data_IF_418402426269
#
_entry.id   IF_418402426269
#
_cell.length_a   1.000
_cell.length_b   1.000
_cell.length_c   1.000
_cell.angle_alpha   90.00
_cell.angle_beta   90.00
_cell.angle_gamma   90.00
#
_symmetry.space_group_name_H-M   'P 1'
#
loop_
_entity.id
_entity.type
_entity.pdbx_description
1 polymer ?
#
# COMPACT_ATOMS: atom_id res chain seq x y z
N UNK A 1 19.15 4.83 -14.34
CA UNK A 1 17.78 3.89 -14.29
C UNK A 1 16.99 3.77 -13.69
N UNK A 2 15.50 3.62 -13.64
CA UNK A 2 14.51 3.58 -12.91
C UNK A 2 14.11 1.92 -12.27
N UNK A 3 14.56 0.94 -13.32
CA UNK A 3 13.85 0.15 -13.40
C UNK A 3 15.35 -1.08 -12.17
N UNK A 4 14.85 -1.97 -11.80
CA UNK A 4 15.57 -2.85 -10.97
C UNK A 4 15.07 -4.08 -10.82
N UNK A 5 15.68 -5.12 -11.24
CA UNK A 5 15.46 -6.51 -10.80
C UNK A 5 15.68 -6.97 -9.83
N UNK A 6 14.67 -7.12 -9.17
CA UNK A 6 14.81 -7.82 -7.30
C UNK A 6 14.62 -9.53 -7.09
N UNK A 7 13.58 -9.91 -8.22
CA UNK A 7 13.47 -11.50 -8.01
C UNK A 7 13.49 -11.94 -9.43
N UNK A 8 13.71 -13.53 -9.94
CA UNK A 8 13.79 -13.89 -10.69
C UNK A 8 12.20 -13.28 -11.52
N UNK A 9 12.70 -12.76 -12.90
CA UNK A 9 11.12 -12.19 -13.95
C UNK A 9 10.57 -10.80 -12.89
N UNK A 10 11.02 -10.54 -12.08
CA UNK A 10 10.60 -9.55 -11.04
C UNK A 10 10.89 -7.81 -11.09
N UNK A 11 10.40 -6.66 -11.34
CA UNK A 11 11.47 -5.65 -11.87
C UNK A 11 10.45 -4.43 -10.77
N UNK A 12 11.45 -3.85 -10.16
CA UNK A 12 10.78 -2.85 -8.95
C UNK A 12 11.01 -1.42 -10.34
N UNK A 13 10.17 -0.87 -10.01
CA UNK A 13 9.87 0.43 -11.33
C UNK A 13 9.74 1.46 -10.27
N UNK A 14 11.03 2.62 -9.99
CA UNK A 14 10.94 4.05 -8.87
C UNK A 14 10.00 4.95 -9.79
N UNK A 15 8.78 5.18 -9.38
CA UNK A 15 7.70 6.07 -9.61
C UNK A 15 8.62 7.64 -9.48
N UNK A 16 9.66 7.63 -8.70
CA UNK A 16 9.84 9.44 -8.44
C UNK A 16 9.00 10.39 -8.67
N UNK A 17 7.43 9.89 -7.24
CA UNK A 17 6.74 10.74 -7.18
C UNK A 17 6.86 12.31 -6.48
N UNK A 18 6.35 13.06 -7.16
CA UNK A 18 6.26 14.31 -7.00
C UNK A 18 8.54 14.54 -6.95
N UNK A 19 9.04 14.25 -7.27
CA UNK A 19 10.81 14.04 -7.12
C UNK A 19 11.31 13.86 -6.21
N UNK A 20 10.76 12.64 -5.53
CA UNK A 20 10.83 11.57 -4.30
C UNK A 20 11.19 10.31 -5.02
N UNK A 21 12.86 9.93 -4.28
CA UNK A 21 12.96 8.71 -4.67
C UNK A 21 12.80 8.20 -3.45
N UNK A 22 12.79 6.87 -3.27
CA UNK A 22 12.19 5.96 -2.21
C UNK A 22 10.90 6.57 -1.73
N UNK A 23 9.99 6.72 -2.48
CA UNK A 23 8.74 7.11 -1.59
C UNK A 23 7.91 6.31 -2.00
N UNK A 24 7.72 6.04 -3.76
CA UNK A 24 6.50 4.93 -3.84
C UNK A 24 7.24 4.07 -5.34
N UNK A 25 7.21 2.50 -5.14
CA UNK A 25 7.18 2.44 -6.71
C UNK A 25 5.89 1.22 -6.86
N UNK A 26 5.78 0.80 -8.20
CA UNK A 26 5.68 -0.22 -9.00
C UNK A 26 6.50 -1.62 -9.48
N UNK A 27 5.67 -2.35 -9.64
CA UNK A 27 6.28 -3.55 -9.76
C UNK A 27 5.68 -4.29 -11.01
N UNK A 28 7.03 -4.98 -11.92
CA UNK A 28 6.22 -5.89 -13.03
C UNK A 28 6.91 -6.95 -13.33
N UNK A 29 6.31 -8.31 -13.60
CA UNK A 29 6.15 -9.48 -12.94
C UNK A 29 6.36 -9.38 -14.74
N UNK A 30 7.19 -9.65 -15.36
CA UNK A 30 8.06 -10.38 -16.87
C UNK A 30 8.15 -11.62 -17.34
N UNK A 31 6.78 -11.91 -18.22
CA UNK A 31 6.59 -13.23 -18.76
C UNK A 31 6.15 -13.09 -20.14
N UNK A 32 4.86 -13.94 -20.66
CA UNK A 32 4.16 -13.96 -21.61
C UNK A 32 2.82 -13.45 -21.27
N UNK A 33 2.86 -13.01 -19.87
CA UNK A 33 1.39 -11.85 -19.39
C UNK A 33 2.24 -11.60 -18.64
N UNK A 34 2.69 -9.75 -18.95
CA UNK A 34 3.21 -9.38 -18.13
C UNK A 34 2.27 -8.62 -17.06
N UNK A 35 2.77 -8.62 -15.94
CA UNK A 35 1.43 -7.81 -14.65
C UNK A 35 1.99 -6.89 -14.05
N UNK A 36 1.65 -5.79 -14.41
CA UNK A 36 2.08 -4.49 -13.02
C UNK A 36 1.09 -4.49 -11.93
N UNK A 37 1.70 -4.49 -11.08
CA UNK A 37 1.69 -4.64 -9.55
C UNK A 37 1.73 -3.35 -9.04
N UNK A 38 0.79 -2.74 -8.40
CA UNK A 38 0.46 -1.36 -7.91
C UNK A 38 0.45 0.27 -9.55
N UNK A 39 -0.37 1.37 -9.45
CA UNK A 39 0.16 1.69 -10.75
C UNK A 39 0.47 3.20 -10.20
N UNK A 40 0.95 3.13 -9.35
CA UNK A 40 1.02 4.49 -8.16
C UNK A 40 -0.06 5.07 -8.26
N UNK A 41 0.59 6.60 -8.24
CA UNK A 41 -0.30 8.03 -8.45
C UNK A 41 -0.47 8.53 -9.53
N UNK A 42 -1.41 9.15 -10.07
CA UNK A 42 -1.67 9.85 -11.80
C UNK A 42 -0.42 10.56 -11.88
N UNK A 43 0.23 11.33 -11.50
CA UNK A 43 1.53 12.15 -11.68
C UNK A 43 2.70 11.46 -12.12
N UNK A 44 2.46 9.91 -11.45
CA UNK A 44 3.90 8.91 -11.84
C UNK A 44 4.04 8.53 -13.20
N UNK A 45 2.81 8.61 -13.92
CA UNK A 45 2.23 7.41 -14.91
C UNK A 45 3.58 7.59 -16.14
N UNK A 46 4.28 8.54 -16.13
CA UNK A 46 4.80 8.91 -17.57
C UNK A 46 6.88 8.30 -16.76
N UNK A 47 6.50 8.60 -15.57
CA UNK A 47 7.74 6.99 -14.84
C UNK A 47 7.65 5.84 -15.04
N UNK A 48 6.49 5.44 -14.37
CA UNK A 48 5.90 3.63 -14.83
C UNK A 48 5.86 3.44 -16.00
N UNK A 49 5.63 4.15 -17.11
CA UNK A 49 5.67 3.82 -18.94
C UNK A 49 7.00 3.92 -18.78
N UNK A 50 7.83 4.76 -19.00
CA UNK A 50 9.29 4.72 -19.13
C UNK A 50 9.88 3.73 -18.49
N UNK A 51 9.73 3.29 -17.05
CA UNK A 51 10.24 1.94 -16.62
C UNK A 51 9.65 0.18 -17.89
N UNK A 52 8.47 0.27 -18.14
CA UNK A 52 8.04 -0.32 -18.57
C UNK A 52 8.94 -0.65 -20.28
N UNK A 53 9.56 0.61 -21.05
CA UNK A 53 9.58 1.08 -21.99
C UNK A 53 11.23 0.49 -21.79
N UNK A 54 12.07 0.97 -20.72
CA UNK A 54 13.35 0.51 -20.18
C UNK A 54 13.71 -1.39 -19.68
N UNK A 55 12.23 -1.72 -19.59
CA UNK A 55 12.42 -2.97 -19.76
C UNK A 55 11.78 -4.09 -21.18
N UNK A 56 11.65 -2.90 -22.13
CA UNK A 56 11.01 -3.10 -23.45
C UNK A 56 10.12 -4.24 -23.37
N UNK A 57 9.51 -3.76 -22.55
CA UNK A 57 7.33 -4.27 -22.03
C UNK A 57 6.48 -3.95 -22.91
N UNK A 58 6.05 -4.48 -24.03
CA UNK A 58 4.79 -4.15 -25.31
C UNK A 58 3.80 -3.91 -24.25
N UNK A 59 2.94 -2.46 -25.19
CA UNK A 59 1.98 -2.05 -24.06
C UNK A 59 0.48 -2.90 -24.21
N UNK A 60 0.95 -3.46 -25.32
CA UNK A 60 -0.16 -3.94 -25.55
C UNK A 60 -0.58 -5.82 -25.07
N UNK A 61 0.83 -6.38 -24.65
CA UNK A 61 1.00 -7.75 -23.86
C UNK A 61 1.04 -7.34 -22.72
N UNK A 62 0.73 -6.41 -22.09
CA UNK A 62 0.36 -5.93 -20.38
C UNK A 62 -1.14 -6.73 -20.43
N UNK A 63 -1.28 -7.57 -19.33
CA UNK A 63 -2.77 -8.48 -19.42
C UNK A 63 -3.30 -7.83 -17.70
N UNK A 64 -2.34 -7.75 -17.25
CA UNK A 64 -3.19 -7.10 -15.50
C UNK A 64 -2.31 -6.30 -15.14
N UNK A 65 -3.61 -5.09 -14.39
CA UNK A 65 -2.95 -4.04 -13.68
C UNK A 65 -3.61 -4.61 -11.71
N UNK A 66 -2.96 -5.14 -11.14
CA UNK A 66 -3.30 -5.70 -10.18
C UNK A 66 -2.86 -4.53 -8.92
N UNK A 67 -4.25 -4.11 -8.39
CA UNK A 67 -4.21 -2.80 -7.38
C UNK A 67 -4.56 -3.28 -6.04
N UNK A 68 -3.50 -2.51 -5.16
CA UNK A 68 -4.16 -3.77 -3.56
C UNK A 68 -4.99 -2.91 -2.81
N UNK A 69 -4.79 -1.53 -3.53
CA UNK A 69 -6.35 -0.69 -2.55
C UNK A 69 -6.50 0.38 -3.84
N UNK A 70 -7.57 1.62 -3.23
CA UNK A 70 -7.75 2.72 -4.33
C UNK A 70 -7.09 4.15 -4.29
N UNK A 71 -6.55 3.79 -2.44
CA UNK A 71 -5.56 5.29 -2.38
C UNK A 71 -4.93 6.10 -3.60
N UNK A 72 -4.92 7.34 -3.61
CA UNK A 72 -4.23 7.92 -4.97
C UNK A 72 -3.05 7.39 -5.12
N UNK A 73 -1.84 7.00 -4.11
CA UNK A 73 -0.34 6.74 -3.97
C UNK A 73 -0.84 4.92 -5.29
N UNK A 74 -1.51 4.36 -4.76
CA UNK A 74 -1.68 3.23 -5.17
C UNK A 74 -2.61 3.10 -6.31
N UNK A 75 -3.55 3.10 -6.09
CA UNK A 75 -4.78 3.19 -7.65
C UNK A 75 -4.92 4.22 -8.46
N UNK A 76 -4.80 5.16 -8.37
CA UNK A 76 -4.70 6.68 -8.27
C UNK A 76 -4.45 6.86 -9.97
N UNK A 77 -3.50 6.47 -10.35
CA UNK A 77 -2.83 6.33 -12.41
C UNK A 77 -3.98 5.06 -12.60
N UNK A 78 -4.25 4.69 -12.33
CA UNK A 78 -4.87 3.32 -13.06
C UNK A 78 -5.83 4.07 -14.27
N UNK A 79 -6.56 5.10 -14.08
CA UNK A 79 -7.37 5.48 -15.49
C UNK A 79 -6.40 5.69 -16.55
N UNK A 80 -4.66 6.67 -15.77
CA UNK A 80 -4.55 7.20 -16.42
C UNK A 80 -3.42 6.37 -17.27
N UNK A 81 -3.08 5.29 -16.65
CA UNK A 81 -2.19 4.36 -17.08
C UNK A 81 -2.73 3.39 -18.39
N UNK A 82 -4.12 2.89 -18.39
CA UNK A 82 -4.90 2.19 -19.09
C UNK A 82 -4.99 3.09 -20.43
N UNK A 83 -4.78 3.87 -21.03
CA UNK A 83 -4.73 5.11 -22.24
C UNK A 83 -3.44 4.24 -22.84
N UNK A 84 -2.19 3.75 -22.24
CA UNK A 84 -1.27 3.31 -22.72
C UNK A 84 -1.33 1.50 -22.98
N UNK A 85 -2.32 0.97 -22.35
CA UNK A 85 -2.19 -0.08 -21.81
C UNK A 85 -3.39 -0.57 -22.88
N UNK A 86 -3.55 -1.24 -24.10
CA UNK A 86 -4.46 -1.22 -24.86
C UNK A 86 -5.65 -2.24 -24.49
N UNK A 87 -4.76 -3.36 -24.00
CA UNK A 87 -5.23 -4.85 -23.64
C UNK A 87 -5.66 -5.00 -21.73
N UNK A 88 -4.59 -4.75 -21.38
CA UNK A 88 -4.78 -4.79 -19.97
C UNK A 88 -6.40 -4.15 -19.20
N UNK A 89 -6.46 -5.74 -18.06
CA UNK A 89 -7.68 -5.42 -17.25
C UNK A 89 -6.97 -4.86 -15.56
N UNK A 90 -8.23 -4.49 -14.74
CA UNK A 90 -7.16 -3.81 -13.51
C UNK A 90 -8.25 -4.92 -12.58
N UNK A 91 -7.28 -5.47 -11.65
CA UNK A 91 -7.59 -6.27 -10.57
C UNK A 91 -7.65 -5.41 -9.59
N UNK A 92 -9.22 -5.12 -8.70
CA UNK A 92 -9.18 -4.52 -7.44
C UNK A 92 -10.52 -5.35 -6.43
N UNK A 93 -10.45 -5.22 -5.51
CA UNK A 93 -11.01 -5.23 -4.39
C UNK A 93 -12.85 -4.42 -4.99
N UNK A 94 -13.66 -5.39 -4.70
CA UNK A 94 -15.05 -4.55 -5.10
C UNK A 94 -15.81 -3.63 -4.89
N UNK A 95 -15.32 -3.57 -3.45
CA UNK A 95 -15.09 -2.15 -2.89
C UNK A 95 -14.75 -1.04 -3.00
N UNK A 96 -13.63 -1.03 -3.88
CA UNK A 96 -12.84 -0.25 -4.43
C UNK A 96 -12.96 0.14 -6.11
N UNK A 97 -13.75 -0.89 -6.44
CA UNK A 97 -13.88 -0.67 -7.75
C UNK A 97 -15.15 0.53 -8.07
N UNK A 98 -16.13 1.29 -7.48
CA UNK A 98 -16.81 2.04 -8.12
C UNK A 98 -15.87 3.30 -7.76
N UNK A 99 -14.89 3.66 -6.68
CA UNK A 99 -13.71 4.69 -6.97
C UNK A 99 -13.27 4.56 -7.83
N UNK A 100 -12.62 3.90 -8.63
CA UNK A 100 -11.69 3.81 -10.09
C UNK A 100 -12.95 4.22 -10.97
N UNK A 101 -13.97 3.60 -10.92
CA UNK A 101 -15.49 4.32 -12.45
C UNK A 101 -15.35 5.53 -12.12
N UNK A 102 -16.31 5.67 -10.88
CA UNK A 102 -15.84 7.32 -10.89
C UNK A 102 -14.86 8.07 -9.31
N UNK A 103 -13.55 8.59 -9.65
CA UNK A 103 -13.01 8.72 -8.83
C UNK A 103 -13.42 10.23 -7.90
N UNK A 104 -14.33 10.92 -8.67
CA UNK A 104 -14.55 12.24 -8.00
C UNK A 104 -14.78 12.42 -6.21
N UNK A 105 -15.49 11.25 -5.80
CA UNK A 105 -15.87 11.53 -4.61
C UNK A 105 -13.95 10.61 -3.66
N UNK A 106 -13.23 9.98 -4.52
CA UNK A 106 -11.95 9.44 -3.77
C UNK A 106 -10.88 10.49 -4.05
N UNK A 107 -11.38 11.27 -4.60
CA UNK A 107 -10.72 12.87 -4.92
C UNK A 107 -10.72 13.77 -3.82
N UNK A 108 -11.94 14.11 -3.87
CA UNK A 108 -12.17 14.92 -2.85
C UNK A 108 -12.24 14.59 -1.13
N UNK A 109 -12.45 13.65 -0.92
CA UNK A 109 -11.43 12.85 0.16
C UNK A 109 -9.52 12.90 0.36
N UNK A 110 -9.61 12.86 -0.66
CA UNK A 110 -7.80 12.42 -0.24
C UNK A 110 -7.65 14.18 -0.55
N UNK A 111 -7.98 15.33 -0.95
CA UNK A 111 -7.69 16.27 -0.63
C UNK A 111 -8.26 17.10 0.54
N UNK A 112 -9.17 16.32 1.18
CA UNK A 112 -9.14 16.85 2.48
C UNK A 112 -8.61 16.59 3.83
N UNK A 113 -8.25 15.47 3.40
CA UNK A 113 -7.52 14.50 4.20
C UNK A 113 -5.48 14.89 4.14
N UNK A 114 -4.90 14.73 2.72
CA UNK A 114 -3.91 14.77 2.62
C UNK A 114 -3.07 16.19 2.03
N UNK A 115 -4.40 17.38 2.08
CA UNK A 115 -3.97 18.62 1.34
C UNK A 115 -3.19 18.72 0.69
N UNK A 116 -2.37 19.70 0.35
CA UNK A 116 -0.75 19.54 -0.96
C UNK A 116 -0.56 18.31 -1.52
N UNK A 117 -0.42 17.31 -0.05
CA UNK A 117 0.17 16.34 -0.99
C UNK A 117 -0.83 15.71 -2.10
N UNK A 118 -2.22 15.97 -1.70
CA UNK A 118 -3.24 15.57 -2.94
C UNK A 118 -2.52 15.98 -4.29
N UNK A 119 -2.19 17.20 -4.45
CA UNK A 119 -1.59 17.68 -5.84
C UNK A 119 -0.43 17.09 -6.30
N UNK A 120 0.48 16.44 -5.29
CA UNK A 120 1.69 15.95 -5.83
C UNK A 120 0.75 14.28 -6.74
N UNK A 121 -0.32 14.11 -5.78
CA UNK A 121 -0.18 12.84 -6.79
C UNK A 121 -1.10 13.24 -8.12
N UNK A 122 -2.28 14.54 -8.15
CA UNK A 122 -2.40 14.65 -9.25
C UNK A 122 -4.23 13.78 -9.14
N UNK A 123 -4.87 14.02 -9.95
CA UNK A 123 -6.62 13.70 -9.85
C UNK A 123 -6.30 12.62 -10.49
N UNK A 124 -6.67 11.58 -9.81
CA UNK A 124 -7.49 9.78 -10.66
C UNK A 124 -8.22 10.13 -11.99
N UNK A 125 -7.94 9.79 -12.66
CA UNK A 125 -8.85 9.50 -13.91
C UNK A 125 -10.04 8.07 -13.81
N UNK A 126 -11.40 8.24 -14.82
CA UNK A 126 -11.67 6.94 -14.76
C UNK A 126 -11.47 5.71 -15.47
N UNK A 127 -11.41 4.56 -14.91
CA UNK A 127 -11.05 3.46 -15.12
C UNK A 127 -12.37 2.87 -16.22
N UNK A 128 -12.71 2.78 -17.42
CA UNK A 128 -13.49 1.76 -17.44
C UNK A 128 -14.23 0.63 -17.36
N UNK A 129 -15.15 0.89 -16.85
CA UNK A 129 -15.92 -0.55 -16.16
C UNK A 129 -15.94 -2.29 -17.08
N UNK A 130 -15.80 -1.85 -17.60
CA UNK A 130 -15.49 -3.05 -18.55
C UNK A 130 -14.15 -3.50 -18.54
N UNK A 131 -13.41 -2.66 -17.94
CA UNK A 131 -11.66 -2.83 -18.04
C UNK A 131 -11.07 -3.56 -16.32
N UNK A 132 -12.19 -3.43 -15.73
CA UNK A 132 -12.32 -3.81 -14.17
C UNK A 132 -12.59 -5.33 -14.33
N UNK A 133 -11.77 -5.97 -13.39
CA UNK A 133 -12.38 -7.51 -12.40
C UNK A 133 -12.45 -7.37 -11.51
N UNK A 134 -13.15 -7.21 -10.65
CA UNK A 134 -13.16 -7.31 -8.99
C UNK A 134 -12.66 -8.59 -8.65
N UNK A 135 -12.35 -8.55 -7.54
CA UNK A 135 -11.88 -9.79 -6.64
C UNK A 135 -11.56 -9.56 -5.57
N UNK A 136 -11.94 -10.66 -4.80
CA UNK A 136 -11.69 -10.71 -3.03
C UNK A 136 -10.67 -11.62 -3.14
N UNK A 137 -10.71 -12.65 -3.77
CA UNK A 137 -9.64 -13.97 -3.75
C UNK A 137 -9.90 -14.49 -4.93
N UNK A 138 -8.81 -14.99 -5.33
CA UNK A 138 -8.96 -15.76 -6.85
C UNK A 138 -6.83 -15.96 -7.44
N UNK A 139 -7.18 -16.88 -7.81
CA UNK A 139 -5.61 -16.81 -8.42
C UNK A 139 -5.39 -16.38 -10.30
N UNK A 140 -5.08 -15.90 -10.70
CA UNK A 140 -4.41 -15.47 -12.20
C UNK A 140 -3.20 -16.02 -13.01
N UNK A 141 -3.14 -16.85 -14.07
CA UNK A 141 -2.29 -16.79 -14.77
C UNK A 141 -1.55 -16.31 -15.28
N UNK A 142 -0.56 -16.66 -14.83
CA UNK A 142 0.53 -15.29 -15.87
C UNK A 142 1.42 -15.67 -16.61
N UNK A 143 1.60 -17.82 -17.51
CA UNK A 143 2.17 -18.04 -18.28
C UNK A 143 3.08 -18.35 -17.59
N UNK A 144 4.14 -19.20 -18.11
CA UNK A 144 5.42 -19.92 -17.62
C UNK A 144 5.70 -20.56 -16.42
N UNK A 145 4.06 -21.16 -15.82
CA UNK A 145 4.11 -21.52 -14.96
C UNK A 145 3.95 -20.70 -13.39
N UNK A 146 3.55 -18.96 -13.38
CA UNK A 146 3.85 -18.21 -12.77
C UNK A 146 2.14 -18.11 -12.91
N UNK A 147 1.73 -17.49 -11.37
CA UNK A 147 0.56 -17.61 -10.82
C UNK A 147 0.42 -16.36 -9.85
N UNK A 148 -0.02 -15.07 -10.10
CA UNK A 148 -0.50 -13.81 -8.88
C UNK A 148 -1.97 -14.51 -8.09
N UNK A 149 -1.60 -14.42 -6.78
CA UNK A 149 -3.01 -15.29 -6.07
C UNK A 149 -3.23 -13.91 -5.03
N UNK A 150 -4.59 -13.43 -5.52
CA UNK A 150 -5.36 -11.98 -4.91
C UNK A 150 -5.78 -12.68 -3.37
N UNK A 151 -5.55 -12.05 -2.58
CA UNK A 151 -6.09 -12.09 -1.18
C UNK A 151 -6.52 -10.81 -0.36
N UNK A 152 -7.85 -11.17 -0.06
CA UNK A 152 -8.28 -9.90 0.97
C UNK A 152 -7.63 -9.80 2.00
N UNK A 153 -7.43 -8.65 2.09
CA UNK A 153 -6.39 -7.86 3.87
C UNK A 153 -6.71 -6.55 3.62
N UNK A 154 -7.99 -6.74 4.88
CA UNK A 154 -9.26 -5.83 5.22
C UNK A 154 -7.95 -4.97 6.17
N UNK A 155 -8.50 -4.03 6.93
CA UNK A 155 -7.29 -2.90 7.81
C UNK A 155 -7.12 -1.85 7.87
N UNK A 156 -6.30 -1.96 6.95
CA UNK A 156 -5.60 -0.61 6.83
C UNK A 156 -7.12 0.07 5.56
N UNK A 157 -7.66 -0.75 4.83
CA UNK A 157 -8.85 -0.24 4.22
C UNK A 157 -9.41 -1.41 4.09
N UNK A 158 -10.85 -0.90 3.91
CA UNK A 158 -12.14 -1.68 3.91
C UNK A 158 -12.28 -2.75 2.47
N UNK A 159 -10.93 -2.18 1.46
CA UNK A 159 -10.57 -2.98 0.09
C UNK A 159 -9.52 -2.93 -0.34
N UNK A 160 -8.86 -3.70 0.90
CA UNK A 160 -7.44 -3.58 0.34
C UNK A 160 -7.38 -5.21 0.24
N UNK A 161 -6.30 -5.67 -0.55
CA UNK A 161 -5.95 -7.12 -1.42
C UNK A 161 -4.34 -7.07 -1.12
N UNK A 162 -4.05 -7.89 -0.69
CA UNK A 162 -2.75 -8.44 -1.44
C UNK A 162 -2.80 -9.51 -2.29
N UNK A 163 -1.45 -9.65 -3.15
CA UNK A 163 -1.07 -10.27 -4.12
C UNK A 163 0.12 -11.43 -3.53
N UNK A 164 0.40 -12.52 -3.92
CA UNK A 164 0.76 -13.49 -3.80
C UNK A 164 1.24 -13.79 -5.03
N UNK A 165 2.69 -13.66 -5.54
CA UNK A 165 3.34 -14.27 -6.57
C UNK A 165 3.91 -15.42 -6.43
N UNK A 166 3.70 -16.70 -7.56
CA UNK A 166 4.37 -18.04 -7.33
C UNK A 166 5.87 -18.44 -7.42
N UNK A 167 6.29 -17.63 -8.61
CA UNK A 167 7.26 -17.66 -9.02
C UNK A 167 8.76 -17.61 -8.19
N UNK A 168 8.51 -16.85 -6.99
CA UNK A 168 9.90 -16.57 -6.05
C UNK A 168 8.91 -16.64 -4.84
N UNK A 169 7.56 -16.73 -4.54
CA UNK A 169 7.11 -17.20 -3.32
C UNK A 169 7.35 -15.81 -1.92
N UNK A 170 7.16 -14.41 -3.26
CA UNK A 170 6.74 -13.67 -2.00
C UNK A 170 5.68 -12.79 -2.15
N UNK A 171 4.99 -11.64 -1.37
CA UNK A 171 4.20 -10.98 -1.06
C UNK A 171 3.74 -9.56 -1.46
N UNK A 172 3.37 -9.10 -2.04
CA UNK A 172 2.64 -7.77 -2.59
C UNK A 172 1.87 -7.03 -1.37
N UNK A 173 2.23 -6.36 -0.44
CA UNK A 173 1.36 -6.27 0.92
C UNK A 173 0.22 -5.52 1.01
N UNK A 174 0.69 -4.73 -0.33
CA UNK A 174 -0.02 -3.42 -0.13
C UNK A 174 0.44 -2.31 1.39
N UNK A 175 -0.81 -1.59 1.71
CA UNK A 175 -0.46 -1.18 2.98
C UNK A 175 -0.49 -2.19 4.25
N UNK A 176 -0.87 -2.98 4.05
CA UNK A 176 -1.86 -3.89 4.76
C UNK A 176 -0.46 -4.39 5.99
N UNK A 177 0.58 -4.08 5.21
CA UNK A 177 1.83 -4.55 6.21
C UNK A 177 2.82 -3.34 6.31
N UNK A 178 2.53 -2.13 6.56
CA UNK A 178 2.93 -0.52 6.70
C UNK A 178 3.80 -0.10 5.57
N UNK A 179 4.78 0.92 6.07
CA UNK A 179 5.73 1.38 5.19
C UNK A 179 6.85 0.71 5.59
N UNK A 180 7.72 0.25 4.22
CA UNK A 180 9.16 0.13 4.55
C UNK A 180 10.21 0.84 4.65
N UNK A 181 11.26 0.92 4.82
CA UNK A 181 12.18 2.29 5.31
C UNK A 181 13.62 1.36 4.89
N UNK A 182 14.17 0.83 3.60
CA UNK A 182 15.14 0.29 3.50
C UNK A 182 16.22 1.30 4.05
N UNK A 183 16.78 2.29 4.12
CA UNK A 183 17.75 2.67 4.38
C UNK A 183 17.97 2.46 6.53
N UNK A 184 16.81 2.20 6.75
CA UNK A 184 16.82 2.14 8.28
C UNK A 184 16.41 0.62 8.39
N UNK A 185 16.32 -0.22 7.57
CA UNK A 185 15.50 -1.67 7.49
C UNK A 185 14.44 -2.07 8.26
N UNK A 186 12.89 -1.17 8.75
CA UNK A 186 12.64 -1.01 9.66
C UNK A 186 10.66 -0.91 8.71
N UNK A 187 9.80 -1.09 9.48
CA UNK A 187 8.38 -1.35 9.02
C UNK A 187 7.84 0.21 9.74
N UNK A 188 7.10 0.85 9.50
CA UNK A 188 6.29 1.82 10.42
C UNK A 188 4.87 1.46 10.17
N UNK A 189 3.37 1.60 10.90
CA UNK A 189 2.54 1.39 10.91
C UNK A 189 2.10 2.48 9.78
N UNK A 190 0.68 1.85 8.88
CA UNK A 190 -0.10 2.73 8.12
C UNK A 190 -1.21 2.40 8.09
N UNK A 191 -1.74 3.73 9.54
CA UNK A 191 -3.24 3.10 9.56
C UNK A 191 -4.32 4.53 9.52
N UNK A 192 -4.28 4.74 8.55
CA UNK A 192 -5.20 6.58 8.57
C UNK A 192 -6.74 5.98 8.90
N UNK A 193 -7.38 6.56 9.12
CA UNK A 193 -8.87 6.37 9.42
C UNK A 193 -9.65 6.44 8.75
N UNK A 194 -10.99 5.31 8.25
CA UNK A 194 -11.10 4.29 9.08
C UNK A 194 -9.93 3.32 9.27
N UNK A 195 -9.72 2.96 10.45
CA UNK A 195 -8.40 1.69 10.38
C UNK A 195 -9.23 0.54 11.39
N UNK A 196 -9.37 -0.51 11.47
CA UNK A 196 -9.73 -1.50 12.10
C UNK A 196 -8.78 -2.76 12.76
N UNK A 197 -8.32 -2.49 14.01
CA UNK A 197 -7.20 -3.23 14.25
C UNK A 197 -7.79 -4.80 14.14
N UNK A 198 -8.52 -4.86 14.55
CA UNK A 198 -9.17 -6.85 14.16
C UNK A 198 -8.89 -7.40 12.81
N UNK A 199 -9.16 -6.84 12.01
CA UNK A 199 -9.19 -7.28 11.10
C UNK A 199 -8.30 -7.31 10.05
N UNK A 200 -6.70 -6.05 10.48
CA UNK A 200 -5.59 -5.72 9.81
C UNK A 200 -4.90 -6.81 10.75
N UNK A 201 -5.07 -7.51 12.14
CA UNK A 201 -4.26 -8.32 12.45
C UNK A 201 -4.84 -10.15 11.91
N UNK A 202 -5.87 -10.12 11.71
CA UNK A 202 -6.58 -11.09 11.37
C UNK A 202 -6.16 -11.36 9.51
N UNK A 203 -5.54 -10.40 8.84
CA UNK A 203 -4.84 -10.43 7.62
C UNK A 203 -3.42 -10.70 7.48
N UNK A 204 -2.69 -10.26 8.69
CA UNK A 204 -1.91 -10.83 8.79
C UNK A 204 -1.05 -11.89 9.43
N UNK A 205 -2.27 -12.63 9.64
CA UNK A 205 -2.07 -13.72 10.20
C UNK A 205 -2.54 -14.71 8.76
N UNK A 206 -2.84 -14.57 7.92
CA UNK A 206 -3.33 -15.02 6.29
C UNK A 206 -2.03 -14.96 5.70
N UNK A 207 -1.90 -13.85 5.66
CA UNK A 207 -0.09 -13.64 5.13
C UNK A 207 0.84 -14.41 5.54
N UNK A 208 1.04 -14.12 6.78
CA UNK A 208 2.01 -15.00 7.68
C UNK A 208 1.72 -17.16 7.10
N UNK A 209 0.27 -17.19 7.47
CA UNK A 209 0.45 -18.80 7.01
C UNK A 209 0.56 -19.07 5.52
N UNK A 210 0.70 -18.29 4.40
CA UNK A 210 1.35 -18.21 3.23
C UNK A 210 3.11 -18.77 3.06
N UNK A 211 4.11 -18.41 4.25
CA UNK A 211 5.31 -18.27 4.68
C UNK A 211 5.79 -17.67 3.48
N UNK A 212 5.66 -15.89 3.30
CA UNK A 212 6.12 -15.63 2.09
C UNK A 212 7.83 -15.47 2.68
N UNK A 213 8.83 -15.54 1.55
CA UNK A 213 9.73 -15.30 1.26
C UNK A 213 10.50 -13.90 1.53
N UNK A 214 9.72 -13.28 1.07
CA UNK A 214 10.31 -11.76 0.75
C UNK A 214 8.35 -10.46 1.03
N UNK A 215 8.69 -9.75 1.04
CA UNK A 215 7.60 -8.76 1.19
C UNK A 215 7.53 -7.60 -0.18
N UNK A 216 7.38 -7.50 -1.24
CA UNK A 216 7.49 -6.10 -1.80
C UNK A 216 6.16 -5.01 -1.70
N UNK A 217 7.05 -4.34 -0.81
CA UNK A 217 6.43 -2.88 -0.42
C UNK A 217 6.26 -1.87 -1.51
N UNK A 218 4.67 -1.41 -1.71
CA UNK A 218 4.61 -0.14 -2.28
C UNK A 218 5.39 1.19 -2.04
N UNK A 219 5.74 0.72 -0.72
CA UNK A 219 6.41 2.19 0.23
C UNK A 219 7.56 1.45 0.59
N UNK A 220 8.83 0.97 0.51
CA UNK A 220 9.26 0.64 -0.42
C UNK A 220 10.16 -0.46 -1.04
N UNK A 221 10.12 -1.02 -1.86
CA UNK A 221 10.87 -2.10 -2.40
C UNK A 221 10.83 -3.48 -1.81
N UNK A 222 11.86 -4.27 -1.82
CA UNK A 222 11.96 -5.76 -1.58
C UNK A 222 12.35 -5.90 -0.03
N UNK A 223 11.48 -6.33 0.76
CA UNK A 223 12.07 -6.80 2.23
C UNK A 223 12.30 -8.42 2.43
N UNK A 224 13.30 -8.96 2.73
CA UNK A 224 13.62 -10.39 2.77
C UNK A 224 12.83 -10.80 4.60
N UNK A 225 12.97 -11.88 4.36
CA UNK A 225 12.43 -12.24 5.34
C UNK A 225 10.75 -12.20 6.21
N UNK A 226 9.77 -12.61 4.98
CA UNK A 226 8.42 -11.77 4.98
C UNK A 226 7.95 -12.38 6.40
N UNK A 227 8.35 -14.20 6.46
CA UNK A 227 7.08 -14.17 8.01
C UNK A 227 7.59 -13.66 9.31
N UNK A 228 9.19 -13.24 9.05
CA UNK A 228 9.52 -12.45 10.48
C UNK A 228 8.81 -11.12 10.72
N UNK A 229 8.93 -10.21 9.53
CA UNK A 229 8.57 -8.54 9.16
C UNK A 229 6.93 -8.86 9.54
N UNK A 230 6.16 -9.96 9.18
CA UNK A 230 4.91 -9.58 9.55
C UNK A 230 4.71 -9.92 10.59
N UNK A 231 4.82 -10.75 11.67
CA UNK A 231 4.87 -10.85 12.89
C UNK A 231 5.53 -9.73 13.72
N UNK A 232 6.68 -8.89 13.49
CA UNK A 232 7.06 -7.83 14.33
C UNK A 232 6.32 -6.81 13.55
N UNK A 233 5.30 -6.17 12.67
CA UNK A 233 4.78 -5.55 12.51
C UNK A 233 3.44 -5.75 13.58
N UNK A 234 3.26 -6.94 13.49
CA UNK A 234 1.31 -7.30 14.51
C UNK A 234 1.89 -6.91 16.00
N UNK A 235 3.25 -7.64 16.27
CA UNK A 235 4.04 -6.71 17.45
C UNK A 235 3.64 -5.46 17.62
N UNK A 236 4.05 -4.67 16.81
CA UNK A 236 4.35 -3.07 16.74
C UNK A 236 2.57 -2.46 16.63
N UNK A 237 1.66 -3.25 15.83
CA UNK A 237 0.49 -2.71 15.82
C UNK A 237 -0.30 -3.00 17.02
N UNK A 238 -0.30 -4.19 17.78
CA UNK A 238 -0.19 -3.93 19.10
C UNK A 238 -0.13 -3.20 20.33
N UNK A 239 1.33 -2.91 20.34
CA UNK A 239 1.96 -2.04 20.79
C UNK A 239 1.10 -0.38 21.08
N UNK A 240 1.27 -0.22 19.19
CA UNK A 240 0.42 1.24 19.33
C UNK A 240 -1.26 1.74 19.51
N UNK A 241 -2.01 -0.04 19.71
CA UNK A 241 -3.09 -0.21 20.23
C UNK A 241 -3.33 0.26 21.70
N UNK A 242 -2.41 -0.37 22.11
CA UNK A 242 -2.18 -0.49 23.61
C UNK A 242 -1.94 1.01 23.98
N UNK A 243 -0.77 1.85 23.59
CA UNK A 243 -0.56 2.99 23.90
C UNK A 243 -1.69 4.17 23.27
N UNK A 244 -2.78 4.10 22.59
CA UNK A 244 -3.63 4.96 22.27
C UNK A 244 -5.13 4.40 23.14
N UNK A 245 -5.19 3.13 23.58
CA UNK A 245 -5.79 3.13 24.66
C UNK A 245 -6.02 3.60 25.89
N UNK A 246 -4.95 3.37 26.27
CA UNK A 246 -3.90 3.84 27.75
C UNK A 246 -4.58 5.64 27.02
N UNK A 247 -3.87 6.12 26.56
CA UNK A 247 -3.82 7.96 26.04
C UNK A 247 -5.47 8.30 26.31
N UNK A 248 -6.48 7.71 25.39
CA UNK A 248 -7.70 7.89 25.42
C UNK A 248 -8.23 8.01 26.36
N UNK A 249 -7.98 6.90 27.54
CA UNK A 249 -8.62 6.47 28.77
C UNK A 249 -7.78 7.78 29.90
N UNK A 250 -6.73 8.62 29.32
CA UNK A 250 -6.24 9.40 30.36
C UNK A 250 -6.69 10.64 29.89
N UNK A 251 -7.22 11.01 28.67
CA UNK A 251 -7.84 12.04 27.56
C UNK A 251 -7.04 12.88 27.31
N UNK A 252 -5.23 12.06 26.83
CA UNK A 252 -4.64 12.85 26.33
C UNK A 252 -4.44 13.08 24.83
N UNK A 253 -4.05 14.13 24.28
CA UNK A 253 -3.80 14.61 23.10
C UNK A 253 -3.42 13.51 22.36
N UNK A 254 -3.47 14.11 20.63
CA UNK A 254 -3.17 13.11 19.89
C UNK A 254 -1.41 12.93 20.09
N UNK A 255 -0.83 14.58 19.98
CA UNK A 255 0.59 15.03 20.11
C UNK A 255 0.75 14.15 21.72
N UNK A 256 0.54 13.84 22.73
CA UNK A 256 0.73 12.69 23.51
C UNK A 256 0.78 11.91 23.40
N UNK A 257 -0.15 11.39 22.85
CA UNK A 257 -0.33 9.61 22.64
C UNK A 257 0.78 9.39 21.55
N UNK A 258 1.23 10.21 20.20
CA UNK A 258 2.53 10.34 19.18
C UNK A 258 3.80 9.94 20.05
N UNK A 259 3.62 11.13 20.74
CA UNK A 259 5.19 11.55 21.76
C UNK A 259 5.56 10.12 22.36
N UNK A 260 4.34 9.67 22.87
CA UNK A 260 4.53 8.14 24.02
C UNK A 260 4.99 7.35 22.73
N UNK A 261 4.65 6.74 21.42
CA UNK A 261 4.80 6.01 20.75
C UNK A 261 6.24 6.26 19.94
N UNK A 262 6.43 7.28 19.68
CA UNK A 262 7.76 7.28 19.35
C UNK A 262 8.93 7.47 20.57
N UNK A 263 8.54 6.90 22.06
CA UNK A 263 9.41 6.63 22.74
C UNK A 263 9.55 5.31 23.00
N UNK A 264 8.38 5.11 23.38
CA UNK A 264 7.86 3.44 23.38
C UNK A 264 8.39 2.47 22.40
N UNK A 265 8.00 2.33 20.92
CA UNK A 265 8.54 2.11 19.68
C UNK A 265 9.89 2.39 19.59
N UNK A 266 10.64 1.27 19.44
CA UNK A 266 12.14 1.65 18.61
C UNK A 266 12.23 1.59 17.30
N UNK A 267 11.21 1.12 16.65
CA UNK A 267 11.29 1.29 15.63
C UNK A 267 10.97 2.72 15.16
N UNK A 268 10.33 3.28 15.56
CA UNK A 268 9.89 5.03 15.73
C UNK A 268 11.16 5.83 16.38
N UNK A 269 11.79 5.63 17.08
CA UNK A 269 12.98 6.22 17.88
C UNK A 269 13.72 6.88 16.70
N UNK A 270 14.28 5.32 15.59
CA UNK A 270 14.65 5.65 14.97
C UNK A 270 14.31 6.20 13.49
N UNK A 271 12.77 6.43 13.16
CA UNK A 271 12.31 7.17 11.67
C UNK A 271 12.00 8.30 12.55
N UNK A 272 12.15 9.16 13.82
CA UNK A 272 11.06 10.43 14.33
C UNK A 272 12.05 11.36 13.26
N UNK A 273 13.67 11.97 13.45
CA UNK A 273 14.03 12.53 12.77
C UNK A 273 14.26 12.32 11.22
N UNK A 274 14.22 11.58 10.68
CA UNK A 274 14.25 11.40 9.30
C UNK A 274 12.45 11.73 8.76
N UNK A 275 11.29 11.55 9.85
CA UNK A 275 9.93 11.51 9.09
C UNK A 275 9.84 12.83 9.42
N UNK A 276 10.66 13.53 10.21
CA UNK A 276 10.35 15.09 10.90
C UNK A 276 10.96 15.89 9.20
N UNK A 277 11.79 15.72 8.83
CA UNK A 277 12.76 16.31 8.09
C UNK A 277 11.96 16.09 6.18
N UNK A 278 11.36 14.99 6.68
CA UNK A 278 10.62 14.82 4.85
C UNK A 278 9.35 15.00 4.88
N UNK A 279 9.54 15.74 3.38
CA UNK A 279 8.10 16.94 3.33
C UNK A 279 7.12 16.18 3.10
N UNK A 280 6.80 15.04 2.79
CA UNK A 280 5.45 14.51 2.45
C UNK A 280 5.67 13.41 3.87
N UNK A 281 5.71 12.96 4.71
CA UNK A 281 5.55 11.98 5.94
C UNK A 281 5.55 12.75 7.18
N UNK A 282 6.39 14.45 6.95
CA UNK A 282 6.13 15.83 8.11
C UNK A 282 4.63 15.70 8.43
N UNK A 283 3.91 15.80 7.36
CA UNK A 283 2.68 16.08 7.38
C UNK A 283 1.67 15.17 6.73
N UNK A 284 1.78 13.73 6.84
CA UNK A 284 1.07 13.19 6.59
C UNK A 284 0.86 12.03 7.54
N UNK A 285 1.73 11.04 7.33
CA UNK A 285 2.53 9.49 7.57
C UNK A 285 1.80 9.44 9.05
N UNK A 286 2.57 9.75 10.37
CA UNK A 286 2.81 9.72 11.71
C UNK A 286 1.62 9.88 12.49
N UNK A 287 0.72 11.24 11.92
CA UNK A 287 -0.14 11.79 12.62
C UNK A 287 -1.11 11.08 12.28
N UNK A 288 -1.84 10.48 11.06
CA UNK A 288 -2.60 9.92 10.60
C UNK A 288 -3.15 8.60 11.01
N UNK A 289 -1.46 7.96 11.47
CA UNK A 289 -1.92 6.39 11.54
C UNK A 289 -2.08 6.37 13.21
N UNK A 290 -1.31 7.23 13.78
CA UNK A 290 -2.24 7.73 15.21
C UNK A 290 -3.16 8.10 15.21
N UNK A 291 -3.99 8.46 14.90
CA UNK A 291 -5.09 9.09 14.51
C UNK A 291 -6.45 7.93 14.02
N UNK A 292 -5.27 6.88 13.68
CA UNK A 292 -6.51 5.78 13.44
C UNK A 292 -6.59 4.68 14.60
N UNK A 293 -5.46 4.35 15.20
CA UNK A 293 -5.43 3.88 16.55
C UNK A 293 -6.53 5.17 17.62
N UNK A 294 -6.36 6.18 17.39
CA UNK A 294 -7.14 6.92 18.42
C UNK A 294 -8.78 6.73 18.34
N UNK A 295 -9.09 6.80 16.81
CA UNK A 295 -10.79 6.79 17.35
C UNK A 295 -10.34 4.75 16.71
N UNK A 296 -10.18 3.76 16.77
CA UNK A 296 -10.68 2.38 17.10
C UNK A 296 -10.45 2.59 18.76
N UNK A 297 -9.35 3.11 19.57
CA UNK A 297 -9.54 3.05 20.66
C UNK A 297 -10.82 3.29 21.34
N UNK A 298 -11.51 4.87 20.82
CA UNK A 298 -12.58 5.62 21.44
C UNK A 298 -13.97 4.88 20.84
N UNK A 299 -13.94 3.58 19.67
CA UNK A 299 -14.77 2.68 19.40
C UNK A 299 -15.21 1.93 20.15
N UNK A 300 -13.82 1.29 20.66
CA UNK A 300 -14.09 0.15 21.60
C UNK A 300 -14.64 0.63 23.08
N UNK A 301 -14.18 2.29 23.37
CA UNK A 301 -14.70 2.36 24.75
C UNK A 301 -16.23 2.81 24.66
N UNK A 302 -16.50 3.18 23.95
CA UNK A 302 -17.88 3.69 23.55
C UNK A 302 -19.16 2.00 23.45
N UNK A 303 -18.36 1.54 22.75
CA UNK A 303 -19.26 -0.18 23.10
C UNK A 303 -18.69 -0.39 24.25
N UNK A 304 -18.29 -0.62 25.36
CA UNK A 304 -18.29 -0.92 26.56
C UNK A 304 -18.56 0.07 27.35
N UNK A 305 -18.98 0.78 27.11
CA UNK A 305 -19.84 2.11 28.43
C UNK A 305 -21.35 1.84 27.76
N UNK A 306 -21.78 1.21 26.78
CA UNK A 306 -23.55 0.68 25.88
C UNK A 306 -23.79 -0.45 26.64
#
# INVERSE_FOLDING_TARGET
MRTKEIAKNLFLIELETGGFINLICSYIIKGTAPTIVESGPTSSIPNLVSGLEELNIRFEDVEYVAITHVHLDHGGGAGTLLKFLPNAKVLVHPRGMQHLINPERLWQSAQAVLGDVSEIFGKPEPVPKERIIPVTEGSFDLDDGAELTAIETLGHASHSLSFHESLNGGIFPGDAAGTYFPEFDVVMPTTPPPFHLEAELASLDKLISLKPTALYYSHFGKASNGVQRLKDYKVQLQLWARIAEEGVRENQSLEEIRDRIIVEDMVMRQLADYLKSHRIYSKTALGNSVQGFIDYARQIHDKQAS
#
